data_IF_395070399648
#
_entry.id   IF_395070399648
#
_cell.length_a   1.000
_cell.length_b   1.000
_cell.length_c   1.000
_cell.angle_alpha   90.00
_cell.angle_beta   90.00
_cell.angle_gamma   90.00
#
_symmetry.space_group_name_H-M   'P 1'
#
loop_
_entity.id
_entity.type
_entity.pdbx_description
1 polymer ?
#
# COMPACT_ATOMS: atom_id res chain seq x y z
N UNK A 1 28.22 8.43 51.02
CA UNK A 1 27.27 7.47 50.69
C UNK A 1 27.10 6.65 49.66
N UNK A 2 26.69 7.66 48.40
CA UNK A 2 26.85 6.76 47.03
C UNK A 2 28.12 6.03 46.68
N UNK A 3 29.35 6.14 47.39
CA UNK A 3 30.93 5.24 46.63
C UNK A 3 30.65 3.82 47.45
N UNK A 4 29.83 4.03 48.54
CA UNK A 4 29.82 2.45 49.33
C UNK A 4 29.35 1.93 48.77
N UNK A 5 27.52 2.84 48.33
CA UNK A 5 26.58 1.50 47.67
C UNK A 5 26.74 1.65 46.26
N UNK A 6 28.11 2.51 45.10
CA UNK A 6 28.17 1.08 44.34
C UNK A 6 29.63 0.14 44.44
N UNK A 7 30.03 0.41 45.43
CA UNK A 7 31.15 -0.96 45.98
C UNK A 7 30.49 -1.97 46.25
N UNK A 8 29.35 -2.08 46.77
CA UNK A 8 28.35 -3.17 47.47
C UNK A 8 27.56 -3.80 46.52
N UNK A 9 27.08 -2.74 45.02
CA UNK A 9 25.93 -3.35 43.88
C UNK A 9 27.12 -3.82 42.92
N UNK A 10 28.47 -3.79 42.66
CA UNK A 10 29.69 -4.38 42.33
C UNK A 10 30.22 -5.45 42.67
N UNK A 11 29.72 -5.80 43.84
CA UNK A 11 29.98 -7.25 44.66
C UNK A 11 29.23 -8.14 44.58
N UNK A 12 28.20 -7.64 44.45
CA UNK A 12 26.87 -8.45 44.04
C UNK A 12 26.33 -8.90 42.67
N UNK A 13 27.12 -8.07 41.53
CA UNK A 13 27.26 -8.04 39.93
C UNK A 13 28.43 -8.51 39.94
N UNK A 14 28.70 -9.88 40.38
CA UNK A 14 29.91 -10.54 39.79
C UNK A 14 30.10 -11.07 38.32
N UNK A 15 29.11 -11.07 37.75
CA UNK A 15 29.05 -11.45 35.90
C UNK A 15 28.84 -9.96 34.67
N UNK A 16 30.04 -9.73 35.16
CA UNK A 16 30.49 -8.93 34.03
C UNK A 16 30.49 -9.39 32.95
N UNK A 17 29.78 -10.57 32.33
CA UNK A 17 30.03 -11.40 31.09
C UNK A 17 28.00 -11.59 30.37
N UNK A 18 27.14 -11.50 31.68
CA UNK A 18 25.73 -11.40 31.13
C UNK A 18 25.49 -10.57 29.93
N UNK A 19 26.46 -9.67 29.59
CA UNK A 19 25.67 -8.80 27.99
C UNK A 19 26.44 -9.72 26.39
N UNK A 20 27.58 -10.68 27.23
CA UNK A 20 28.10 -11.40 26.04
C UNK A 20 27.00 -12.57 25.97
N UNK A 21 26.31 -12.18 24.18
CA UNK A 21 25.22 -13.44 23.45
C UNK A 21 23.91 -13.47 23.97
N UNK A 22 23.40 -12.40 24.38
CA UNK A 22 22.00 -12.73 24.67
C UNK A 22 21.36 -12.53 22.98
N UNK A 23 21.48 -13.16 22.26
CA UNK A 23 21.02 -12.83 21.12
C UNK A 23 19.80 -12.43 21.14
N UNK A 24 19.33 -11.09 20.85
CA UNK A 24 17.64 -11.03 20.71
C UNK A 24 16.82 -11.80 20.01
N UNK A 25 16.07 -12.73 20.09
CA UNK A 25 15.07 -12.95 19.53
C UNK A 25 14.31 -12.15 18.95
N UNK A 26 13.61 -12.28 17.22
CA UNK A 26 13.29 -11.23 16.59
C UNK A 26 12.02 -10.53 17.79
N UNK A 27 11.21 -12.06 18.29
CA UNK A 27 10.13 -11.55 19.37
C UNK A 27 10.79 -10.23 20.63
N UNK A 28 11.86 -10.61 20.56
CA UNK A 28 12.26 -9.66 21.79
C UNK A 28 12.41 -8.41 21.34
N UNK A 29 12.79 -7.88 20.18
CA UNK A 29 13.19 -6.83 19.32
C UNK A 29 11.62 -6.33 18.98
N UNK A 30 10.72 -6.93 18.55
CA UNK A 30 9.27 -6.49 18.25
C UNK A 30 8.76 -5.99 19.76
N UNK A 31 8.97 -6.40 21.23
CA UNK A 31 8.53 -6.03 22.19
C UNK A 31 9.32 -4.59 22.64
N UNK A 32 10.27 -4.73 22.23
CA UNK A 32 10.93 -3.67 22.70
C UNK A 32 10.64 -2.47 21.63
N UNK A 33 10.33 -2.54 20.13
CA UNK A 33 9.75 -1.40 19.58
C UNK A 33 8.56 -1.00 20.13
N UNK A 34 7.51 -1.82 20.54
CA UNK A 34 6.28 -1.65 20.93
C UNK A 34 6.08 -0.99 22.08
N UNK A 35 7.39 -1.12 23.18
CA UNK A 35 7.02 -0.84 24.04
C UNK A 35 7.65 0.71 23.93
N UNK A 36 8.95 0.98 23.06
CA UNK A 36 9.34 2.35 22.54
C UNK A 36 8.34 3.02 22.10
N UNK A 37 7.59 2.76 21.06
CA UNK A 37 5.93 3.25 20.83
C UNK A 37 5.26 3.71 22.04
N UNK A 38 5.03 2.86 22.86
CA UNK A 38 3.67 3.16 23.88
C UNK A 38 5.08 4.55 24.90
N UNK A 39 5.88 4.65 24.58
CA UNK A 39 6.75 5.61 25.76
C UNK A 39 7.03 6.92 24.72
N UNK A 40 6.38 6.87 23.22
CA UNK A 40 6.75 8.06 22.52
C UNK A 40 8.09 8.18 21.79
N UNK A 41 8.65 7.15 22.10
CA UNK A 41 10.42 7.36 21.53
C UNK A 41 10.38 7.30 19.84
N UNK A 42 9.58 5.87 19.25
CA UNK A 42 9.42 6.04 18.15
C UNK A 42 7.74 6.38 17.43
N UNK A 43 7.77 6.36 16.33
CA UNK A 43 5.72 7.12 16.10
C UNK A 43 5.47 5.47 15.82
N UNK A 44 4.25 5.70 15.61
CA UNK A 44 3.13 4.45 15.14
C UNK A 44 3.74 4.11 13.98
N UNK A 45 3.99 4.88 12.80
CA UNK A 45 4.30 4.83 11.32
C UNK A 45 5.57 4.29 11.29
N UNK A 46 6.51 4.31 12.42
CA UNK A 46 8.34 3.77 12.65
C UNK A 46 8.19 2.60 12.67
N UNK A 47 6.95 2.21 13.44
CA UNK A 47 6.40 0.83 14.46
C UNK A 47 5.80 0.01 13.58
N UNK A 48 5.00 0.27 12.92
CA UNK A 48 4.37 -0.31 11.51
C UNK A 48 5.73 -0.47 10.28
N UNK A 49 6.73 0.35 9.77
CA UNK A 49 7.34 0.00 8.95
C UNK A 49 8.59 -1.23 9.60
N UNK A 50 8.88 -0.95 11.10
CA UNK A 50 9.42 -2.45 11.45
C UNK A 50 9.28 -3.49 11.62
N UNK A 51 8.02 -3.56 11.83
CA UNK A 51 7.18 -4.88 11.86
C UNK A 51 6.96 -5.34 10.16
N UNK A 52 6.71 -5.02 9.38
CA UNK A 52 6.79 -5.12 8.35
C UNK A 52 8.42 -5.40 7.21
N UNK A 53 8.96 -4.85 8.03
CA UNK A 53 10.57 -5.33 7.24
C UNK A 53 10.90 -7.26 7.78
N UNK A 54 10.20 -7.35 9.07
CA UNK A 54 10.46 -8.29 9.62
C UNK A 54 9.41 -9.69 8.50
N UNK A 55 8.15 -9.09 8.38
CA UNK A 55 7.14 -9.69 7.56
C UNK A 55 7.78 -10.25 6.17
N UNK A 56 8.21 -8.89 5.56
CA UNK A 56 9.13 -9.43 4.23
C UNK A 56 10.28 -10.03 4.09
N UNK A 57 10.85 -10.75 5.14
CA UNK A 57 11.45 -11.43 4.96
C UNK A 57 10.85 -13.19 4.78
N UNK A 58 9.90 -12.92 5.49
CA UNK A 58 8.66 -14.65 5.37
C UNK A 58 7.87 -14.57 3.89
N UNK A 59 7.71 -13.47 3.23
CA UNK A 59 6.47 -13.05 2.12
C UNK A 59 7.06 -13.94 0.49
N UNK A 60 6.13 -14.28 0.33
CA UNK A 60 6.34 -15.29 -1.24
C UNK A 60 5.91 -14.12 -2.31
N UNK A 61 6.40 -13.92 -3.49
CA UNK A 61 6.09 -13.16 -4.48
C UNK A 61 4.36 -13.45 -4.93
N UNK A 62 4.06 -14.74 -4.71
CA UNK A 62 2.37 -14.97 -5.14
C UNK A 62 1.25 -14.74 -3.96
N UNK A 63 2.34 -13.78 -3.48
CA UNK A 63 1.41 -13.26 -2.20
C UNK A 63 0.71 -11.57 -2.15
N UNK A 64 1.76 -10.89 -2.86
CA UNK A 64 1.94 -9.55 -2.99
C UNK A 64 1.66 -8.93 -4.89
N UNK A 65 2.28 -10.22 -5.68
CA UNK A 65 1.97 -10.15 -7.38
C UNK A 65 0.97 -9.60 -7.95
N UNK A 66 0.74 -8.68 -8.71
CA UNK A 66 -0.44 -8.51 -9.58
C UNK A 66 -0.63 -9.91 -10.77
N UNK A 67 -2.22 -10.26 -10.09
CA UNK A 67 -2.64 -11.76 -10.45
C UNK A 67 -2.59 -11.50 -11.75
N UNK A 68 -2.90 -12.29 -12.50
CA UNK A 68 -2.74 -12.67 -14.25
C UNK A 68 -3.98 -11.82 -15.01
N UNK A 69 -5.03 -11.90 -14.05
CA UNK A 69 -6.14 -11.82 -14.36
C UNK A 69 -6.91 -10.06 -14.87
N UNK A 70 -5.53 -9.34 -13.80
CA UNK A 70 -5.94 -7.93 -13.74
C UNK A 70 -4.11 -7.55 -14.55
N UNK A 71 -3.24 -8.18 -15.00
CA UNK A 71 -2.25 -7.65 -15.70
C UNK A 71 -2.84 -6.49 -16.89
N UNK A 72 -2.40 -5.81 -16.78
CA UNK A 72 -2.01 -4.90 -18.50
C UNK A 72 -1.23 -5.19 -19.30
N UNK A 73 -1.31 -5.82 -20.10
CA UNK A 73 -0.67 -6.30 -21.55
C UNK A 73 -0.96 -5.92 -22.82
N UNK A 74 0.05 -5.88 -23.79
CA UNK A 74 -0.39 -5.52 -25.40
C UNK A 74 -0.05 -6.51 -25.97
N UNK A 75 -0.91 -7.42 -26.84
CA UNK A 75 -0.30 -7.78 -28.07
C UNK A 75 0.83 -7.34 -29.30
N UNK A 76 1.68 -8.37 -29.37
CA UNK A 76 2.84 -7.78 -30.06
C UNK A 76 2.47 -6.91 -31.54
N UNK A 77 1.24 -7.25 -31.74
CA UNK A 77 0.91 -6.77 -33.42
C UNK A 77 -0.54 -5.14 -33.16
N UNK A 78 -0.34 -5.28 -31.68
CA UNK A 78 -0.90 -4.14 -31.49
C UNK A 78 -0.37 -3.01 -32.16
N UNK A 79 -1.35 -1.68 -32.37
CA UNK A 79 -0.69 -0.42 -33.23
C UNK A 79 -0.01 0.77 -31.78
N UNK A 80 1.09 1.07 -32.37
CA UNK A 80 1.99 1.79 -31.46
C UNK A 80 0.42 2.96 -30.86
N UNK A 81 -0.63 3.48 -31.17
CA UNK A 81 -1.97 4.12 -31.00
C UNK A 81 -2.35 3.30 -29.74
N UNK A 82 -2.52 2.43 -29.95
CA UNK A 82 -3.49 1.51 -28.83
C UNK A 82 -2.24 1.36 -27.57
N UNK A 83 -1.02 1.02 -28.04
CA UNK A 83 -0.34 1.19 -27.11
C UNK A 83 -0.02 1.91 -25.76
N UNK A 84 -0.22 3.89 -26.61
CA UNK A 84 0.24 5.04 -26.46
C UNK A 84 -1.22 5.41 -25.21
N UNK A 85 -2.17 5.03 -26.13
CA UNK A 85 -3.59 5.08 -25.33
C UNK A 85 -3.61 4.13 -24.05
N UNK A 86 -2.86 2.93 -24.06
CA UNK A 86 -3.29 2.04 -22.85
C UNK A 86 -2.16 2.37 -21.90
N UNK A 87 -1.21 3.32 -22.28
CA UNK A 87 0.08 3.83 -20.99
C UNK A 87 -0.31 4.76 -20.71
N UNK A 88 -1.18 5.89 -21.18
CA UNK A 88 -1.66 7.40 -20.64
C UNK A 88 -2.95 6.71 -19.90
N UNK A 89 -3.81 6.21 -20.44
CA UNK A 89 -5.26 6.14 -19.64
C UNK A 89 -4.73 5.06 -18.33
N UNK A 90 -4.03 4.06 -18.48
CA UNK A 90 -3.88 3.44 -16.96
C UNK A 90 -2.68 3.63 -16.41
N UNK A 91 -1.73 4.60 -17.01
CA UNK A 91 -0.63 5.32 -16.03
C UNK A 91 0.47 4.17 -15.74
N UNK A 92 0.26 3.57 -16.82
CA UNK A 92 1.42 2.68 -16.71
C UNK A 92 3.04 3.24 -17.54
N UNK A 93 4.30 3.18 -16.82
CA UNK A 93 5.47 3.46 -17.41
C UNK A 93 6.13 2.36 -18.67
N UNK A 94 5.84 1.01 -17.79
CA UNK A 94 5.80 -0.45 -18.45
C UNK A 94 4.82 -1.24 -18.77
N UNK A 95 5.07 -2.08 -19.97
CA UNK A 95 3.83 -2.57 -20.58
C UNK A 95 4.03 -4.24 -21.13
N UNK A 96 3.98 -4.97 -20.28
CA UNK A 96 4.24 -6.14 -20.80
C UNK A 96 3.80 -6.77 -22.21
N UNK A 97 4.45 -7.52 -23.04
CA UNK A 97 3.91 -7.89 -24.67
C UNK A 97 4.01 -9.40 -24.62
N UNK A 98 2.87 -9.40 -25.27
CA UNK A 98 2.59 -11.01 -25.32
C UNK A 98 2.39 -11.17 -26.75
N UNK A 99 2.85 -12.82 -27.29
CA UNK A 99 2.10 -13.35 -28.43
C UNK A 99 1.45 -14.41 -28.25
N UNK A 100 0.29 -14.10 -29.24
CA UNK A 100 -0.28 -15.37 -29.11
C UNK A 100 -1.63 -15.33 -27.70
N UNK A 101 -1.24 -15.55 -26.98
CA UNK A 101 -0.86 -15.49 -25.41
C UNK A 101 -0.85 -14.74 -24.35
N UNK A 102 -1.17 -14.25 -23.33
CA UNK A 102 -0.52 -13.42 -22.26
C UNK A 102 0.43 -15.06 -21.74
N UNK A 103 0.17 -16.09 -21.62
CA UNK A 103 1.29 -16.99 -21.53
C UNK A 103 2.29 -16.90 -21.86
N UNK A 104 2.39 -16.41 -22.92
CA UNK A 104 3.56 -16.35 -23.85
C UNK A 104 4.44 -14.62 -23.52
N UNK A 105 4.40 -14.39 -22.76
CA UNK A 105 5.44 -12.91 -22.64
C UNK A 105 6.59 -13.15 -23.19
N UNK A 106 7.10 -12.19 -24.45
CA UNK A 106 7.73 -12.08 -24.89
C UNK A 106 8.96 -10.83 -24.02
N UNK A 107 8.40 -9.98 -23.69
CA UNK A 107 9.26 -8.78 -23.18
C UNK A 107 8.36 -7.76 -22.43
N UNK A 108 8.70 -6.56 -23.00
CA UNK A 108 8.20 -5.12 -21.90
C UNK A 108 8.35 -4.28 -23.13
N UNK A 109 7.71 -3.31 -23.17
CA UNK A 109 8.26 -1.73 -23.73
C UNK A 109 7.79 -1.12 -22.84
N UNK A 110 8.67 0.31 -22.77
CA UNK A 110 9.06 1.47 -22.03
C UNK A 110 7.97 2.80 -22.89
N UNK A 111 7.01 2.82 -21.78
CA UNK A 111 6.35 4.10 -22.63
C UNK A 111 6.96 5.22 -23.47
N UNK A 112 7.77 5.62 -22.71
CA UNK A 112 9.34 7.08 -22.62
C UNK A 112 9.72 6.43 -23.77
N UNK A 113 10.37 5.23 -24.27
CA UNK A 113 11.05 4.71 -25.15
C UNK A 113 10.17 5.30 -26.78
N UNK A 114 8.96 5.64 -26.25
CA UNK A 114 8.19 5.94 -27.69
C UNK A 114 7.37 7.09 -28.25
N UNK A 115 8.54 8.03 -26.92
CA UNK A 115 7.72 9.63 -26.72
C UNK A 115 8.63 10.29 -28.28
N UNK A 116 9.79 9.68 -28.49
CA UNK A 116 10.49 10.43 -29.88
C UNK A 116 10.06 9.82 -31.12
N UNK A 117 8.96 8.97 -31.10
CA UNK A 117 8.24 8.52 -32.29
C UNK A 117 6.97 9.51 -32.76
N UNK A 118 6.98 10.11 -31.61
CA UNK A 118 5.45 10.82 -31.54
C UNK A 118 5.80 12.30 -32.48
N UNK A 119 7.16 12.40 -31.97
CA UNK A 119 7.32 13.89 -32.64
C UNK A 119 7.88 13.82 -33.92
N UNK A 120 8.27 12.39 -34.48
CA UNK A 120 9.18 12.20 -35.85
C UNK A 120 7.45 11.98 -36.94
N UNK A 121 6.28 11.91 -36.62
CA UNK A 121 5.57 11.56 -37.26
C UNK A 121 5.76 10.26 -38.42
N UNK A 122 5.91 9.42 -37.60
CA UNK A 122 5.94 8.16 -38.27
C UNK A 122 4.73 7.23 -38.17
N UNK A 123 4.09 7.28 -39.47
CA UNK A 123 2.71 6.24 -39.31
C UNK A 123 2.66 4.52 -39.60
N UNK A 124 3.79 4.34 -39.84
CA UNK A 124 3.89 2.77 -39.45
C UNK A 124 5.15 2.05 -38.80
N UNK A 125 5.09 2.29 -37.34
CA UNK A 125 6.20 1.77 -36.76
C UNK A 125 5.48 0.29 -36.18
N UNK A 126 6.74 -0.50 -36.14
CA UNK A 126 6.03 -2.12 -35.69
C UNK A 126 6.85 -1.86 -34.21
N UNK A 127 5.61 -2.20 -33.22
CA UNK A 127 6.30 -1.87 -31.36
C UNK A 127 6.89 -3.22 -31.29
N UNK A 128 7.18 -4.17 -32.03
CA UNK A 128 8.07 -5.57 -31.85
C UNK A 128 9.96 -4.99 -31.77
N UNK A 129 9.90 -3.62 -32.19
CA UNK A 129 11.48 -3.65 -32.65
C UNK A 129 11.53 -2.82 -31.09
N UNK A 130 10.73 -2.55 -30.04
CA UNK A 130 11.10 -1.61 -29.00
C UNK A 130 10.73 -2.45 -27.93
N UNK A 131 10.59 -3.99 -27.97
CA UNK A 131 10.76 -4.62 -27.16
C UNK A 131 11.54 -5.32 -26.40
N UNK A 132 11.95 -5.22 -25.32
CA UNK A 132 13.15 -5.10 -24.18
C UNK A 132 12.63 -6.62 -23.70
N UNK A 133 13.67 -7.87 -23.42
CA UNK A 133 13.49 -8.48 -22.31
C UNK A 133 13.16 -8.25 -20.96
N UNK A 134 12.64 -9.03 -20.55
CA UNK A 134 11.68 -8.96 -19.06
C UNK A 134 12.35 -9.77 -18.68
N UNK A 135 12.41 -10.01 -17.19
CA UNK A 135 12.76 -10.96 -15.88
C UNK A 135 11.61 -11.98 -15.46
N UNK A 136 11.99 -13.21 -15.70
CA UNK A 136 10.92 -14.18 -15.32
C UNK A 136 11.25 -14.95 -13.95
N UNK A 137 11.00 -14.88 -13.05
CA UNK A 137 10.66 -15.23 -11.39
C UNK A 137 9.78 -16.61 -11.02
N UNK A 138 10.14 -17.49 -10.02
CA UNK A 138 9.10 -18.12 -10.07
C UNK A 138 7.99 -17.72 -9.20
N UNK A 139 6.50 -17.67 -8.86
CA UNK A 139 5.59 -17.86 -7.79
C UNK A 139 5.81 -18.03 -6.16
N UNK A 140 6.74 -18.97 -5.76
CA UNK A 140 7.28 -19.52 -4.71
C UNK A 140 8.19 -18.97 -3.94
N UNK A 141 8.97 -17.34 -4.73
CA UNK A 141 10.14 -17.01 -4.56
C UNK A 141 9.76 -16.15 -3.59
N UNK A 142 10.87 -15.92 -2.28
CA UNK A 142 10.84 -14.41 -1.26
C UNK A 142 11.20 -13.38 -1.55
N UNK A 143 10.48 -12.44 -1.20
CA UNK A 143 10.51 -11.07 -1.79
C UNK A 143 11.56 -10.80 -1.65
N UNK A 144 12.31 -10.98 -0.14
CA UNK A 144 13.83 -10.52 0.40
C UNK A 144 14.88 -10.86 -1.07
N UNK A 145 14.70 -11.67 -1.31
CA UNK A 145 15.53 -12.02 -2.48
C UNK A 145 15.40 -11.79 -3.88
N UNK A 146 14.06 -11.88 -4.02
CA UNK A 146 13.59 -10.69 -5.43
C UNK A 146 13.78 -9.28 -5.39
N UNK A 147 13.88 -8.45 -4.32
CA UNK A 147 14.33 -7.20 -3.94
C UNK A 147 15.84 -7.01 -4.09
N UNK A 148 16.50 -8.01 -4.00
CA UNK A 148 18.06 -7.87 -4.14
C UNK A 148 18.16 -8.10 -5.63
N UNK A 149 17.84 -9.29 -6.41
CA UNK A 149 18.04 -9.43 -7.75
C UNK A 149 17.63 -8.39 -8.76
N UNK A 150 16.27 -8.03 -8.45
CA UNK A 150 15.93 -6.88 -9.41
C UNK A 150 16.82 -5.91 -9.28
N UNK A 151 17.35 -5.05 -7.94
CA UNK A 151 18.46 -4.46 -7.98
C UNK A 151 19.59 -4.60 -8.62
N UNK A 152 20.19 -5.77 -8.77
CA UNK A 152 21.63 -6.02 -9.27
C UNK A 152 21.34 -6.04 -10.42
N UNK A 153 20.10 -6.59 -11.12
CA UNK A 153 19.92 -6.60 -12.79
C UNK A 153 19.67 -5.42 -12.97
N UNK A 154 19.06 -3.94 -12.24
CA UNK A 154 18.66 -2.63 -12.80
C UNK A 154 17.27 -3.20 -13.00
N UNK A 155 16.28 -4.18 -12.99
CA UNK A 155 14.86 -4.22 -12.88
C UNK A 155 13.99 -4.22 -12.73
N UNK A 156 13.01 -3.19 -12.97
CA UNK A 156 11.95 -2.80 -12.31
C UNK A 156 10.47 -3.24 -12.50
N UNK A 157 10.39 -4.35 -13.16
CA UNK A 157 9.35 -5.63 -13.38
C UNK A 157 9.53 -6.89 -13.67
N UNK A 158 8.98 -8.00 -13.37
CA UNK A 158 9.37 -9.25 -13.64
C UNK A 158 8.14 -10.02 -13.64
N UNK A 159 7.90 -10.90 -15.01
CA UNK A 159 6.68 -11.81 -14.90
C UNK A 159 6.79 -12.94 -13.72
N UNK A 160 5.93 -13.19 -13.20
CA UNK A 160 5.54 -14.00 -12.64
C UNK A 160 5.17 -15.39 -13.19
N UNK A 161 5.66 -16.54 -12.98
CA UNK A 161 5.75 -18.11 -13.35
C UNK A 161 5.07 -18.91 -13.10
N UNK A 162 4.19 -19.65 -13.30
CA UNK A 162 3.63 -21.08 -12.30
C UNK A 162 4.54 -22.26 -12.50
N UNK A 163 4.18 -23.49 -11.81
CA UNK A 163 4.77 -24.88 -12.20
C UNK A 163 4.65 -25.60 -13.15
N UNK A 164 3.77 -25.22 -14.16
CA UNK A 164 3.94 -25.68 -15.58
C UNK A 164 4.22 -24.51 -16.95
N UNK A 165 4.78 -23.37 -16.68
CA UNK A 165 5.29 -22.28 -17.22
C UNK A 165 4.22 -20.74 -17.86
N UNK A 166 3.48 -21.42 -17.51
CA UNK A 166 1.98 -20.19 -17.45
C UNK A 166 2.83 -19.14 -16.58
N UNK A 167 2.01 -17.87 -17.40
CA UNK A 167 2.21 -16.69 -16.31
C UNK A 167 1.08 -16.47 -15.77
N UNK A 168 1.68 -16.87 -13.82
CA UNK A 168 0.74 -16.42 -13.30
C UNK A 168 0.05 -14.99 -12.77
N UNK A 169 1.23 -14.36 -12.84
CA UNK A 169 1.27 -12.84 -12.70
C UNK A 169 2.47 -11.58 -13.25
N UNK A 170 2.08 -10.52 -12.38
CA UNK A 170 4.07 -9.96 -12.70
C UNK A 170 3.78 -9.36 -11.09
N UNK A 171 4.96 -8.45 -11.07
CA UNK A 171 4.97 -7.64 -10.19
C UNK A 171 6.34 -6.88 -10.17
N UNK A 172 6.50 -5.60 -9.39
CA UNK A 172 7.11 -4.38 -9.60
C UNK A 172 8.27 -4.20 -8.33
N UNK A 173 9.09 -3.36 -8.95
CA UNK A 173 10.13 -3.17 -7.84
C UNK A 173 9.15 -2.27 -6.62
N UNK A 174 8.08 -1.15 -7.22
CA UNK A 174 7.41 -0.61 -6.54
C UNK A 174 6.11 -1.44 -5.44
N UNK A 175 5.62 -2.39 -5.91
CA UNK A 175 4.99 -3.60 -5.03
C UNK A 175 5.74 -4.12 -3.86
N UNK A 176 7.03 -4.57 -4.20
CA UNK A 176 7.63 -4.32 -3.26
C UNK A 176 8.31 -3.81 -2.47
N UNK A 177 8.61 -2.52 -2.47
CA UNK A 177 8.63 -1.13 -1.65
C UNK A 177 7.41 -1.03 -0.59
N UNK A 178 6.13 -1.07 -1.23
CA UNK A 178 4.81 -0.67 -0.97
C UNK A 178 5.30 -2.05 0.26
N UNK A 179 5.04 -3.47 0.25
CA UNK A 179 5.06 -4.27 1.73
C UNK A 179 6.19 -3.90 2.73
N UNK A 180 6.86 -2.59 2.65
CA UNK A 180 8.30 -2.62 3.83
C UNK A 180 7.49 -1.12 4.13
N UNK A 181 7.33 0.10 3.35
CA UNK A 181 6.84 1.52 3.76
C UNK A 181 5.51 1.49 4.06
N UNK A 182 4.54 0.83 3.21
CA UNK A 182 3.25 0.94 3.60
C UNK A 182 2.92 1.74 2.34
N UNK A 183 1.54 2.22 1.92
CA UNK A 183 0.72 3.28 1.19
C UNK A 183 1.76 4.04 1.74
N UNK A 184 2.46 4.67 0.55
CA UNK A 184 3.57 5.65 0.48
C UNK A 184 2.30 6.57 -0.07
N UNK A 185 2.34 7.34 0.88
CA UNK A 185 1.54 8.98 0.66
C UNK A 185 2.20 9.86 -0.35
N UNK A 186 2.36 9.80 -1.29
CA UNK A 186 2.56 10.69 -2.25
C UNK A 186 2.81 12.33 -1.59
N UNK A 187 3.85 12.80 -1.68
CA UNK A 187 3.36 14.30 -1.60
C UNK A 187 2.56 15.09 -2.52
N UNK A 188 2.36 14.71 -2.99
CA UNK A 188 1.14 15.00 -3.99
C UNK A 188 -0.29 14.25 -3.63
N UNK A 189 -0.38 13.19 -2.46
CA UNK A 189 -1.59 13.14 -2.26
C UNK A 189 -1.97 13.57 -0.64
N UNK A 190 -0.91 14.63 -0.35
CA UNK A 190 -1.21 15.79 0.29
C UNK A 190 -2.43 16.67 0.23
N UNK A 191 -3.01 16.28 -1.35
CA UNK A 191 -4.34 16.83 -1.44
C UNK A 191 -5.69 15.70 -1.37
N UNK A 192 -5.73 14.84 -1.42
CA UNK A 192 -6.59 14.16 -1.40
C UNK A 192 -7.25 13.59 0.20
N UNK A 193 -7.83 15.57 0.21
CA UNK A 193 -8.78 15.67 1.55
C UNK A 193 -9.17 13.97 2.04
N UNK A 194 -8.85 13.04 3.36
CA UNK A 194 -9.99 12.27 3.39
C UNK A 194 -11.05 12.42 3.45
N UNK A 195 -11.64 14.19 3.30
CA UNK A 195 -12.95 14.18 3.39
C UNK A 195 -13.26 15.24 1.86
N UNK A 196 -14.36 14.24 1.14
CA UNK A 196 -14.10 15.13 -0.35
C UNK A 196 -15.72 15.83 0.18
N UNK A 197 -15.98 16.98 -0.13
CA UNK A 197 -17.38 17.52 -0.58
C UNK A 197 -17.79 16.96 -1.90
N UNK A 198 -18.99 16.35 -2.00
CA UNK A 198 -19.82 15.79 -2.79
C UNK A 198 -20.72 17.00 -3.57
N UNK A 199 -21.39 16.97 -2.58
CA UNK A 199 -22.57 18.22 -2.39
C UNK A 199 -23.05 18.91 -0.78
N UNK A 200 -23.78 20.14 -0.76
CA UNK A 200 -24.11 20.90 0.27
C UNK A 200 -24.47 19.48 1.56
N UNK A 201 -24.76 18.61 1.25
CA UNK A 201 -25.26 17.19 2.33
C UNK A 201 -24.40 16.14 2.06
N UNK A 202 -23.29 16.31 1.20
CA UNK A 202 -22.83 14.70 1.41
C UNK A 202 -21.53 14.98 1.27
N UNK A 203 -20.57 13.81 1.61
CA UNK A 203 -19.20 13.83 1.85
C UNK A 203 -19.15 12.24 1.06
N UNK A 204 -17.95 12.76 0.67
CA UNK A 204 -16.76 11.00 0.47
C UNK A 204 -15.17 11.04 1.21
N UNK A 205 -15.67 10.00 2.20
CA UNK A 205 -14.69 9.86 3.19
C UNK A 205 -13.98 8.61 3.56
N UNK A 206 -12.31 8.39 3.33
CA UNK A 206 -11.75 7.57 3.92
C UNK A 206 -12.19 6.99 5.24
N UNK A 207 -12.24 5.74 5.61
CA UNK A 207 -12.41 5.31 7.07
C UNK A 207 -11.82 5.59 8.05
N UNK A 208 -9.96 5.84 7.74
CA UNK A 208 -9.41 6.69 8.58
C UNK A 208 -9.24 8.17 9.14
N UNK A 209 -10.40 8.84 8.57
CA UNK A 209 -10.80 10.19 9.19
C UNK A 209 -10.98 9.91 10.34
N UNK A 210 -10.21 10.87 11.33
CA UNK A 210 -10.66 11.64 12.74
C UNK A 210 -11.94 11.94 12.78
N UNK A 211 -12.65 11.88 13.86
CA UNK A 211 -14.14 12.29 14.08
C UNK A 211 -14.01 13.80 14.42
N UNK A 212 -13.36 13.70 15.26
CA UNK A 212 -12.41 15.60 15.52
C UNK A 212 -12.24 16.35 14.35
N UNK A 213 -11.71 15.66 13.19
CA UNK A 213 -11.59 16.31 11.99
C UNK A 213 -12.63 16.59 11.48
N UNK A 214 -13.93 15.34 11.20
CA UNK A 214 -14.82 15.06 10.29
C UNK A 214 -15.78 16.25 11.24
N UNK A 215 -15.78 16.33 12.25
CA UNK A 215 -16.99 17.33 12.90
C UNK A 215 -16.95 18.78 12.95
N UNK A 216 -15.39 19.00 12.28
CA UNK A 216 -15.50 20.58 11.71
C UNK A 216 -16.83 20.90 10.72
N UNK A 217 -16.57 19.60 9.73
CA UNK A 217 -17.19 19.66 8.49
C UNK A 217 -19.21 19.89 8.95
N UNK A 218 -19.40 19.09 9.79
CA UNK A 218 -20.22 19.00 10.81
C UNK A 218 -21.47 19.93 11.33
N UNK A 219 -22.81 20.29 11.49
CA UNK A 219 -23.08 21.11 12.38
C UNK A 219 -23.78 20.58 13.24
N UNK A 220 -24.19 19.40 12.96
CA UNK A 220 -24.61 18.19 14.23
C UNK A 220 -23.26 17.51 14.17
N UNK A 221 -22.41 17.33 15.31
CA UNK A 221 -21.37 17.02 15.66
C UNK A 221 -21.22 15.66 16.01
N UNK A 222 -20.61 14.44 15.72
CA UNK A 222 -20.88 12.86 15.74
C UNK A 222 -19.92 12.89 17.20
N UNK A 223 -20.62 12.19 18.40
CA UNK A 223 -19.99 11.63 19.36
C UNK A 223 -18.65 11.29 19.65
N UNK A 224 -17.96 11.74 20.45
CA UNK A 224 -16.05 11.40 20.59
C UNK A 224 -16.52 10.24 21.62
N UNK A 225 -15.81 9.70 21.59
CA UNK A 225 -15.65 8.29 22.54
C UNK A 225 -14.13 7.64 22.52
N UNK A 226 -14.05 7.31 23.89
CA UNK A 226 -12.63 6.28 24.17
C UNK A 226 -12.65 5.40 23.26
N UNK A 227 -13.65 4.79 22.89
CA UNK A 227 -13.99 3.76 22.11
C UNK A 227 -13.36 3.46 20.69
N UNK A 228 -13.27 4.61 20.06
CA UNK A 228 -13.25 5.03 18.65
C UNK A 228 -12.91 6.58 18.61
N UNK A 229 -11.84 6.55 17.87
CA UNK A 229 -10.98 7.96 17.21
C UNK A 229 -11.13 7.94 15.78
N UNK A 230 -11.43 6.83 14.77
CA UNK A 230 -11.77 7.42 13.95
C UNK A 230 -12.88 6.79 12.76
N UNK A 231 -12.97 7.40 11.38
CA UNK A 231 -14.92 7.33 11.39
C UNK A 231 -14.89 5.36 11.03
N UNK A 232 -14.09 4.74 10.92
CA UNK A 232 -13.91 3.21 10.80
C UNK A 232 -14.56 3.14 12.06
N UNK A 233 -13.73 2.88 13.49
CA UNK A 233 -13.94 2.27 14.45
C UNK A 233 -15.23 2.96 14.77
N UNK A 234 -15.69 4.44 14.51
CA UNK A 234 -17.00 4.10 15.29
C UNK A 234 -18.28 3.21 14.46
N UNK A 235 -18.22 2.98 12.97
CA UNK A 235 -19.04 2.20 12.66
C UNK A 235 -18.88 0.85 12.99
N UNK A 236 -17.53 0.32 13.22
CA UNK A 236 -17.28 -0.74 13.67
C UNK A 236 -17.74 -0.59 15.49
N UNK A 237 -17.39 0.15 16.04
CA UNK A 237 -18.30 0.30 17.30
C UNK A 237 -19.97 -0.11 17.35
N UNK A 238 -20.51 0.88 16.48
CA UNK A 238 -22.01 0.57 16.26
C UNK A 238 -22.46 -1.13 15.84
N UNK A 239 -21.48 -1.19 14.90
CA UNK A 239 -22.51 -2.84 14.17
C UNK A 239 -22.13 -3.82 15.07
N UNK A 240 -20.78 -3.86 16.07
CA UNK A 240 -20.19 -4.81 16.38
C UNK A 240 -19.94 -6.21 15.66
N UNK A 241 -19.27 -5.72 14.31
CA UNK A 241 -19.23 -6.48 13.41
C UNK A 241 -18.24 -5.96 12.07
N UNK A 242 -17.69 -6.48 11.12
CA UNK A 242 -17.51 -5.65 9.88
C UNK A 242 -18.29 -6.00 9.19
N UNK A 243 -18.36 -4.30 8.69
CA UNK A 243 -20.08 -3.99 7.46
C UNK A 243 -19.61 -4.66 6.13
N UNK A 244 -20.58 -5.11 5.19
CA UNK A 244 -20.70 -5.13 4.05
C UNK A 244 -20.53 -4.03 2.67
N UNK A 245 -20.03 -4.30 1.95
CA UNK A 245 -20.49 -3.17 1.04
C UNK A 245 -21.90 -2.48 0.38
N UNK A 246 -22.06 -1.34 0.78
CA UNK A 246 -23.77 -1.14 0.51
C UNK A 246 -23.81 -0.58 1.94
N UNK A 247 -23.97 -1.42 3.27
CA UNK A 247 -24.37 -1.36 4.27
C UNK A 247 -24.68 0.15 4.73
N UNK A 248 -25.70 0.25 5.50
CA UNK A 248 -25.94 2.02 6.07
C UNK A 248 -26.17 1.55 7.32
N UNK A 249 -25.40 2.36 7.90
CA UNK A 249 -25.44 2.77 9.23
C UNK A 249 -26.19 4.07 9.66
N UNK A 250 -27.71 3.87 10.06
CA UNK A 250 -28.64 5.34 10.34
C UNK A 250 -28.60 6.19 11.64
N UNK A 251 -27.94 7.15 11.59
CA UNK A 251 -27.58 7.64 12.96
C UNK A 251 -28.94 8.97 13.01
N UNK A 252 -28.92 9.58 14.33
CA UNK A 252 -30.18 10.88 14.19
C UNK A 252 -30.27 11.43 12.76
N UNK A 253 -29.17 12.25 12.28
CA UNK A 253 -29.14 13.46 11.86
C UNK A 253 -28.78 12.93 10.35
N UNK A 254 -27.69 11.87 10.40
CA UNK A 254 -26.94 11.53 9.43
C UNK A 254 -26.85 9.89 8.79
N UNK A 255 -26.87 9.51 7.41
CA UNK A 255 -26.56 8.21 7.02
C UNK A 255 -25.29 7.45 6.49
N UNK A 256 -24.82 6.95 7.12
CA UNK A 256 -23.39 6.09 6.46
C UNK A 256 -23.19 5.02 5.58
N UNK A 257 -22.72 5.28 4.37
CA UNK A 257 -23.10 3.88 3.19
C UNK A 257 -21.97 3.49 3.17
N UNK A 258 -21.46 2.06 3.34
CA UNK A 258 -20.15 1.77 3.24
C UNK A 258 -19.90 1.36 1.36
N UNK A 259 -19.38 2.26 0.75
CA UNK A 259 -18.85 2.44 -0.52
C UNK A 259 -17.61 1.17 -1.02
N UNK A 260 -16.86 1.05 -0.07
CA UNK A 260 -15.69 0.53 -0.18
C UNK A 260 -14.95 -0.05 1.17
N UNK A 261 -14.80 -1.87 0.48
CA UNK A 261 -13.49 -2.71 2.01
C UNK A 261 -12.74 -3.02 1.22
N UNK A 262 -11.61 -2.71 1.69
CA UNK A 262 -10.45 -3.81 1.17
C UNK A 262 -9.38 -4.14 2.29
N UNK A 263 -9.05 -4.95 2.06
CA UNK A 263 -8.46 -6.38 2.95
C UNK A 263 -8.98 -6.22 4.12
N UNK A 264 -10.53 -6.55 4.76
CA UNK A 264 -10.71 -6.17 5.74
C UNK A 264 -11.05 -5.09 6.25
N UNK A 265 -10.70 -3.57 5.63
CA UNK A 265 -10.27 -2.40 6.08
C UNK A 265 -11.93 -1.71 5.38
N UNK A 266 -12.68 -1.13 5.80
CA UNK A 266 -13.15 0.22 5.29
C UNK A 266 -13.05 1.32 4.75
N UNK A 267 -12.93 1.41 3.53
CA UNK A 267 -12.06 2.30 2.69
C UNK A 267 -12.58 3.98 2.16
N UNK A 268 -13.87 3.50 1.54
CA UNK A 268 -14.69 4.59 1.65
C UNK A 268 -15.90 4.44 2.11
N UNK A 269 -16.44 5.59 2.85
CA UNK A 269 -17.71 5.72 3.46
C UNK A 269 -18.26 7.00 3.05
N UNK A 270 -19.51 6.82 2.01
CA UNK A 270 -20.76 8.47 2.23
C UNK A 270 -21.29 8.51 3.00
N UNK A 271 -21.23 9.91 3.74
CA UNK A 271 -22.16 10.25 4.76
C UNK A 271 -22.96 11.02 3.71
N UNK A 272 -24.27 11.08 4.26
CA UNK A 272 -25.46 11.56 3.71
C UNK A 272 -26.26 12.54 5.31
N UNK A 273 -26.00 14.27 5.17
CA UNK A 273 -25.89 14.95 6.28
C UNK A 273 -27.72 14.92 6.31
N UNK A 274 -28.75 15.08 6.91
CA UNK A 274 -29.86 15.50 6.82
C UNK A 274 -30.05 17.25 6.94
N UNK A 275 -28.79 18.23 7.35
CA UNK A 275 -28.55 19.28 7.12
C UNK A 275 -27.09 19.61 6.82
N UNK A 276 -27.19 20.90 5.69
CA UNK A 276 -25.99 21.37 4.77
C UNK A 276 -24.70 21.16 5.96
N UNK A 277 -23.83 20.86 5.10
CA UNK A 277 -22.39 20.83 5.62
C UNK A 277 -21.61 22.14 5.71
N UNK A 278 -21.04 22.37 6.81
CA UNK A 278 -20.40 23.88 6.77
C UNK A 278 -19.10 23.79 5.85
N UNK A 279 -19.45 24.25 4.42
CA UNK A 279 -17.97 24.87 3.58
C UNK A 279 -17.44 25.05 4.64
N UNK A 280 -16.15 25.73 4.26
CA UNK A 280 -14.92 26.47 4.20
C UNK A 280 -15.03 27.33 3.85
N UNK A 281 -16.05 29.05 3.74
CA UNK A 281 -15.60 30.18 3.12
C UNK A 281 -14.46 30.63 3.22
N UNK A 282 -13.77 30.72 1.87
CA UNK A 282 -12.39 30.99 1.35
C UNK A 282 -12.27 32.29 2.37
#
# INVERSE_FOLDING_TARGET
FIFIFTKIVNLFVKDKNLISSAFLSEEEIRRFVDVSQREGVIKETEQEMIQSVFEFDDTLVKEIMIPRIDMVCIEKNASLNELIKMGVEKGHSRIPVFEESIDNIIGLIYIKDLLELLLEERSNINIEEFVKPIYFIPEGKPINQLLSEMKERKEHMAVVVDEYGGTAGLITIEDLLEEIVGDIQDEFDLEKSYIEVIDDNTLLLDGRVDIEELNEYLKNPLVESDNYETLSGLILYYLNRLPVKGEKLELEDMTLVIESIIDNRIRKIKLISSEAIKCEED
#
